data_IF_154910803541
#
_entry.id   IF_154910803541
#
_cell.length_a   1.000
_cell.length_b   1.000
_cell.length_c   1.000
_cell.angle_alpha   90.00
_cell.angle_beta   90.00
_cell.angle_gamma   90.00
#
_symmetry.space_group_name_H-M   'P 1'
#
loop_
_entity.id
_entity.type
_entity.pdbx_description
1 polymer ?
#
# COMPACT_ATOMS: atom_id res chain seq x y z
N UNK A 1 14.00 2.62 6.29
CA UNK A 1 12.95 3.32 5.94
C UNK A 1 11.59 3.03 6.21
N UNK A 2 10.66 3.33 7.01
CA UNK A 2 9.55 2.64 7.72
C UNK A 2 8.60 3.36 7.76
N UNK A 3 8.76 3.96 6.48
CA UNK A 3 7.15 4.70 6.30
C UNK A 3 5.61 3.88 6.31
N UNK A 4 4.87 4.70 7.12
CA UNK A 4 3.28 3.79 7.32
C UNK A 4 2.82 4.05 5.50
N UNK A 5 2.04 3.36 5.08
CA UNK A 5 1.34 3.62 4.23
C UNK A 5 -0.16 3.01 4.22
N UNK A 6 -1.34 3.93 3.76
CA UNK A 6 -2.46 3.00 4.03
C UNK A 6 -3.25 2.27 2.13
N UNK A 7 -3.41 1.30 2.37
CA UNK A 7 -3.37 0.17 0.96
C UNK A 7 -4.82 -0.10 1.14
N UNK A 8 -5.24 0.33 -0.11
CA UNK A 8 -6.82 0.10 -0.53
C UNK A 8 -6.71 -0.97 -1.04
N UNK A 9 -7.47 -2.22 -1.09
CA UNK A 9 -7.82 -3.06 -2.61
C UNK A 9 -9.56 -3.25 -2.74
N UNK A 10 -9.84 -2.24 -3.56
CA UNK A 10 -12.01 -2.70 -3.69
C UNK A 10 -11.89 -2.25 -2.28
N UNK A 11 -12.92 -2.95 -1.27
CA UNK A 11 -13.39 -2.67 -0.53
C UNK A 11 -12.74 -2.73 1.46
N UNK A 12 -11.72 -3.27 1.02
CA UNK A 12 -10.52 -3.68 1.86
C UNK A 12 -9.38 -2.27 2.04
N UNK A 13 -9.31 -2.16 3.71
CA UNK A 13 -8.45 -0.89 3.89
C UNK A 13 -7.29 -1.90 4.85
N UNK A 14 -6.07 -1.52 4.65
CA UNK A 14 -4.68 -2.02 5.41
C UNK A 14 -4.09 -1.27 5.52
N UNK A 15 -3.61 -1.10 6.69
CA UNK A 15 -2.14 -0.09 6.96
C UNK A 15 -0.50 -1.42 6.55
N UNK A 16 -0.39 -0.90 5.41
CA UNK A 16 1.64 -1.45 5.23
C UNK A 16 2.86 -1.16 5.96
N UNK A 17 3.56 -1.06 6.33
CA UNK A 17 4.82 -0.36 6.69
C UNK A 17 5.83 -1.16 5.38
N UNK A 18 6.31 0.26 4.73
CA UNK A 18 7.25 -0.03 3.46
C UNK A 18 8.66 -0.78 4.13
N UNK A 19 9.11 -2.01 3.63
CA UNK A 19 10.15 -2.37 3.89
C UNK A 19 11.20 -2.60 2.78
N UNK A 20 10.98 -2.19 1.47
CA UNK A 20 12.05 -2.22 0.24
C UNK A 20 11.26 -1.28 -0.53
N UNK A 21 12.12 -0.36 -1.14
CA UNK A 21 12.08 -0.03 -2.20
C UNK A 21 12.81 -0.43 -3.83
N UNK A 22 12.10 -0.14 -4.61
CA UNK A 22 13.38 -0.43 -5.54
C UNK A 22 12.29 0.37 -6.47
N UNK A 23 13.25 0.14 -8.23
CA UNK A 23 12.89 0.87 -9.04
C UNK A 23 11.68 0.66 -9.89
N UNK A 24 10.40 1.55 -9.29
CA UNK A 24 8.73 1.23 -9.66
C UNK A 24 8.22 0.10 -9.10
N UNK A 25 9.14 -0.75 -7.66
CA UNK A 25 8.23 -1.66 -7.18
C UNK A 25 8.72 -1.61 -5.43
N UNK A 26 7.68 -1.53 -4.77
CA UNK A 26 7.40 -1.32 -3.18
C UNK A 26 6.92 -2.60 -2.76
N UNK A 27 8.22 -3.00 -1.93
CA UNK A 27 7.30 -4.13 -0.73
C UNK A 27 6.84 -3.46 0.77
N UNK A 28 5.70 -3.87 0.62
CA UNK A 28 5.23 -3.40 2.45
C UNK A 28 4.82 -5.15 3.29
N UNK A 29 5.22 -4.97 4.62
CA UNK A 29 4.21 -5.32 5.23
C UNK A 29 3.01 -5.16 5.84
N UNK A 30 2.05 -5.85 5.24
CA UNK A 30 1.06 -5.67 5.86
C UNK A 30 0.62 -5.64 7.53
N UNK A 31 -0.09 -4.90 7.99
CA UNK A 31 -0.32 -5.49 9.44
C UNK A 31 -1.30 -6.21 9.65
N UNK A 32 -2.85 -6.03 8.65
CA UNK A 32 -3.62 -7.02 8.60
C UNK A 32 -3.81 -7.27 7.07
N UNK A 33 -4.21 -8.49 7.13
CA UNK A 33 -3.65 -9.36 5.80
C UNK A 33 -4.63 -8.71 4.73
N UNK A 34 -5.01 -8.52 3.82
CA UNK A 34 -5.44 -8.40 2.70
C UNK A 34 -5.62 -9.88 1.58
N UNK A 35 -6.98 -9.79 1.10
CA UNK A 35 -7.71 -10.36 0.30
C UNK A 35 -7.65 -9.94 -1.40
N UNK A 36 -6.60 -10.44 -2.03
CA UNK A 36 -6.69 -9.46 -3.11
C UNK A 36 -6.08 -10.34 -4.52
N UNK A 37 -5.87 -10.53 -5.49
CA UNK A 37 -5.46 -11.21 -6.69
C UNK A 37 -4.17 -10.67 -7.17
N UNK A 38 -2.94 -11.45 -7.99
CA UNK A 38 -2.33 -10.58 -8.88
C UNK A 38 -3.03 -10.07 -10.00
N UNK A 39 -2.21 -8.84 -9.89
CA UNK A 39 -2.79 -7.59 -11.14
C UNK A 39 -3.77 -7.30 -10.78
N UNK A 40 -4.63 -6.89 -9.17
CA UNK A 40 -5.17 -6.28 -8.42
C UNK A 40 -4.62 -4.77 -8.37
N UNK A 41 -5.31 -3.78 -8.37
CA UNK A 41 -5.27 -2.49 -8.43
C UNK A 41 -5.59 -2.30 -6.93
N UNK A 42 -4.46 -1.67 -5.88
CA UNK A 42 -4.19 -1.37 -4.95
C UNK A 42 -3.64 0.50 -4.75
N UNK A 43 -5.16 0.99 -4.33
CA UNK A 43 -4.53 2.92 -4.19
C UNK A 43 -3.64 2.65 -2.64
N UNK A 44 -2.88 3.77 -3.24
CA UNK A 44 -1.51 3.93 -1.52
C UNK A 44 -2.04 5.40 -1.74
N UNK A 45 -2.23 5.57 -0.13
CA UNK A 45 -2.65 6.90 0.63
C UNK A 45 -1.25 7.05 1.68
N UNK A 46 -0.93 8.52 1.58
CA UNK A 46 0.39 8.79 2.61
C UNK A 46 -0.38 9.51 3.57
N UNK A 47 0.36 9.61 4.88
CA UNK A 47 -0.45 10.29 6.02
C UNK A 47 0.65 11.94 5.67
N UNK A 48 -0.04 12.64 5.06
CA UNK A 48 0.39 14.12 5.44
C UNK A 48 -0.47 14.63 6.91
N UNK A 49 0.31 15.15 7.56
CA UNK A 49 -0.07 15.54 9.09
C UNK A 49 -1.24 15.14 9.23
N UNK A 50 -2.49 14.95 9.75
CA UNK A 50 -3.50 14.46 10.48
C UNK A 50 -4.34 13.57 9.60
N UNK A 51 -4.11 13.44 8.07
CA UNK A 51 -5.12 12.75 7.51
C UNK A 51 -3.96 11.95 6.32
N UNK A 52 -4.89 10.66 5.82
CA UNK A 52 -4.57 10.10 4.40
C UNK A 52 -4.73 10.53 3.37
N UNK A 53 -3.69 11.18 2.67
CA UNK A 53 -4.26 11.60 1.39
C UNK A 53 -3.55 10.11 0.03
N UNK A 54 -4.73 10.12 -0.86
CA UNK A 54 -4.53 9.90 -1.85
C UNK A 54 -2.79 10.45 -3.03
N UNK A 55 -2.04 9.56 -3.00
CA UNK A 55 -0.73 9.85 -3.75
C UNK A 55 -0.21 8.81 -4.62
N UNK A 56 -1.01 7.85 -5.01
CA UNK A 56 -1.38 7.01 -6.07
C UNK A 56 -1.60 5.55 -6.22
N UNK A 57 -1.74 4.90 -7.28
CA UNK A 57 -2.35 3.45 -7.03
C UNK A 57 -0.42 2.38 -7.54
N UNK A 58 -0.79 1.06 -7.49
CA UNK A 58 0.05 0.08 -7.62
C UNK A 58 -0.49 -0.82 -8.51
N UNK A 59 -0.12 -2.11 -9.01
CA UNK A 59 -0.45 -3.20 -8.84
C UNK A 59 -0.18 -4.55 -8.03
N UNK A 60 -0.57 -5.28 -7.70
CA UNK A 60 -0.06 -6.40 -7.00
C UNK A 60 0.95 -6.90 -7.84
N UNK A 61 1.83 -7.58 -7.75
CA UNK A 61 2.74 -8.38 -8.35
C UNK A 61 3.77 -9.59 -7.19
N UNK A 62 3.91 -10.97 -7.47
CA UNK A 62 4.71 -11.73 -6.83
C UNK A 62 6.18 -11.40 -6.36
#
# INVERSE_FOLDING_TARGET
MNEILMLNSNSTATVGVVTNLKKKVATCKLKIPLCADLGSRVTISRRIGNRFRLVGYGIIKE
#
